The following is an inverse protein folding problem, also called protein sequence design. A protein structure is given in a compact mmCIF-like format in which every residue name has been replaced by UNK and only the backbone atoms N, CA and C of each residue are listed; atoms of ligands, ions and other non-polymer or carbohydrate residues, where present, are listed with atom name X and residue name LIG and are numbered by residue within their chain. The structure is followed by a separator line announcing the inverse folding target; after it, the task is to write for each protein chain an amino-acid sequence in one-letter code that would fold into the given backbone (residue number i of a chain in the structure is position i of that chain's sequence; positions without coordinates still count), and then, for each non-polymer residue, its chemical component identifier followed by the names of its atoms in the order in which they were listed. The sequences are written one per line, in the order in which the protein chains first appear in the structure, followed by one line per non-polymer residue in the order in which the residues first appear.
data_IF_498908942853
#
_entry.id   IF_498908942853
#
_cell.length_a   1.000
_cell.length_b   1.000
_cell.length_c   1.000
_cell.angle_alpha   90.00
_cell.angle_beta   90.00
_cell.angle_gamma   90.00
#
_symmetry.space_group_name_H-M   'P 1'
#
loop_
_entity.id
_entity.type
_entity.pdbx_description
1 polymer ?
#
# COMPACT_ATOMS: atom_id res chain seq x y z
N UNK A 1 10.96 -14.38 -37.11
CA UNK A 1 10.49 -13.78 -35.91
C UNK A 1 10.80 -14.20 -34.88
N UNK A 2 11.47 -14.17 -33.92
CA UNK A 2 11.52 -14.77 -32.66
C UNK A 2 10.15 -14.30 -31.70
N UNK A 3 9.20 -14.86 -31.21
CA UNK A 3 8.79 -13.98 -29.82
C UNK A 3 9.37 -12.89 -29.21
N UNK A 4 8.71 -11.77 -28.59
CA UNK A 4 9.15 -11.22 -27.85
C UNK A 4 8.87 -11.50 -26.68
N UNK A 5 10.56 -11.47 -26.18
CA UNK A 5 11.28 -11.97 -25.04
C UNK A 5 9.77 -10.85 -24.10
N UNK A 6 9.05 -11.84 -23.30
CA UNK A 6 8.31 -10.78 -22.28
C UNK A 6 9.44 -10.23 -21.04
N UNK A 7 9.48 -8.71 -21.10
CA UNK A 7 9.93 -8.13 -20.40
C UNK A 7 9.25 -7.98 -19.36
N UNK A 8 10.30 -8.96 -18.17
CA UNK A 8 9.63 -8.66 -17.04
C UNK A 8 9.84 -7.23 -16.24
N UNK A 9 9.43 -6.97 -15.09
CA UNK A 9 8.80 -5.70 -14.37
C UNK A 9 10.42 -5.09 -14.39
N UNK A 10 10.21 -3.83 -14.97
CA UNK A 10 11.24 -2.90 -14.80
C UNK A 10 11.88 -3.04 -13.41
N UNK A 11 13.12 -2.85 -13.15
CA UNK A 11 13.54 -2.51 -11.31
C UNK A 11 13.27 -1.21 -10.83
N UNK A 12 12.55 0.09 -11.89
CA UNK A 12 11.87 0.93 -11.25
C UNK A 12 10.24 0.77 -11.11
N UNK A 13 9.83 -0.44 -11.84
CA UNK A 13 8.45 -0.59 -11.41
C UNK A 13 8.10 -1.02 -10.18
N UNK A 14 8.90 -2.32 -9.69
CA UNK A 14 9.00 -2.52 -9.13
C UNK A 14 9.47 -1.98 -7.54
N UNK A 15 10.59 -1.06 -7.24
CA UNK A 15 10.61 0.23 -6.70
C UNK A 15 9.47 0.64 -6.10
N UNK A 16 8.80 1.84 -7.35
CA UNK A 16 7.62 2.07 -7.41
C UNK A 16 6.09 1.70 -6.89
N UNK A 17 5.95 0.45 -6.88
CA UNK A 17 5.45 -0.71 -6.22
C UNK A 17 5.58 -0.97 -4.60
N UNK A 18 6.56 -0.97 -4.42
CA UNK A 18 7.34 -1.12 -2.82
C UNK A 18 7.06 0.28 -2.44
N UNK A 19 6.87 1.18 -2.78
CA UNK A 19 6.71 2.56 -2.10
C UNK A 19 5.63 3.09 -2.14
N UNK A 20 4.38 2.80 -3.17
CA UNK A 20 3.36 2.92 -3.38
C UNK A 20 2.66 2.12 -1.89
N UNK A 21 2.97 1.05 -1.67
CA UNK A 21 2.76 -0.12 -0.70
C UNK A 21 3.00 0.58 0.81
N UNK A 22 4.10 0.82 0.56
CA UNK A 22 5.00 1.60 1.66
C UNK A 22 4.25 2.48 2.34
N UNK A 23 4.21 3.44 1.40
CA UNK A 23 3.46 4.64 1.63
C UNK A 23 2.00 4.60 1.97
N UNK A 24 0.82 3.24 1.52
CA UNK A 24 -0.23 2.91 1.41
C UNK A 24 -0.90 2.58 3.21
N UNK A 25 0.67 2.15 4.23
CA UNK A 25 0.34 1.52 5.26
C UNK A 25 0.74 2.56 6.28
N UNK A 26 2.23 3.20 5.71
CA UNK A 26 2.67 4.01 6.98
C UNK A 26 1.95 5.18 7.01
N UNK A 27 1.56 5.66 6.11
CA UNK A 27 1.02 7.10 6.19
C UNK A 27 -0.53 6.74 7.39
N UNK A 28 -1.43 5.97 7.22
CA UNK A 28 -2.66 5.93 8.19
C UNK A 28 -2.30 5.25 9.40
N UNK A 29 -1.23 4.79 9.29
CA UNK A 29 -0.29 4.03 11.12
C UNK A 29 0.02 5.53 12.00
N UNK A 30 0.67 6.34 10.67
CA UNK A 30 1.36 7.62 11.69
C UNK A 30 0.45 8.08 11.99
N UNK A 31 -0.70 8.39 11.21
CA UNK A 31 -2.10 9.69 11.50
C UNK A 31 -2.44 8.88 12.50
N UNK A 32 -2.65 7.68 12.78
CA UNK A 32 -3.06 6.83 13.63
C UNK A 32 -2.76 6.93 14.80
N UNK A 33 -1.32 6.66 15.02
CA UNK A 33 -0.08 7.57 16.53
C UNK A 33 -0.82 8.70 16.55
N UNK A 34 -0.19 9.87 15.76
CA UNK A 34 -0.48 10.93 15.95
C UNK A 34 -1.64 11.25 16.78
N UNK A 35 -2.95 10.82 16.10
CA UNK A 35 -4.32 11.09 16.45
C UNK A 35 -4.15 9.96 17.94
N UNK A 36 -3.87 9.07 18.02
CA UNK A 36 -3.75 8.52 19.66
C UNK A 36 -2.92 9.19 20.60
N UNK A 37 -2.05 9.68 19.88
CA UNK A 37 -1.53 10.87 21.10
C UNK A 37 -2.26 12.32 22.03
N UNK A 38 -3.29 12.37 20.63
CA UNK A 38 -3.85 13.84 21.16
C UNK A 38 -5.20 13.64 21.68
N UNK A 39 -6.00 12.01 21.20
CA UNK A 39 -6.84 11.32 21.86
C UNK A 39 -7.12 11.48 23.16
N UNK A 40 -5.11 10.57 23.68
CA UNK A 40 -5.48 9.75 24.86
C UNK A 40 -6.25 8.46 24.24
N UNK A 41 -6.49 7.66 23.54
CA UNK A 41 -7.18 6.55 22.98
C UNK A 41 -6.57 6.00 23.24
N UNK A 42 -5.02 6.09 23.29
CA UNK A 42 -3.97 4.93 22.92
C UNK A 42 -4.06 3.52 23.75
N UNK A 43 -4.53 2.04 22.70
CA UNK A 43 -3.45 2.52 21.30
C UNK A 43 -4.51 2.02 20.05
N UNK A 44 -5.89 2.54 20.46
CA UNK A 44 -7.00 1.88 19.38
C UNK A 44 -6.69 2.57 18.04
N UNK A 45 -6.56 3.84 18.03
CA UNK A 45 -6.50 4.49 16.82
C UNK A 45 -5.16 4.03 15.38
N UNK A 46 -4.23 3.98 16.30
CA UNK A 46 -3.19 2.92 15.69
C UNK A 46 -3.47 1.68 15.02
N UNK A 47 -4.37 0.82 15.84
CA UNK A 47 -4.80 -0.39 15.05
C UNK A 47 -6.12 -0.12 13.85
N UNK A 48 -6.76 0.80 13.84
CA UNK A 48 -7.76 1.53 12.83
C UNK A 48 -7.15 1.66 11.70
N UNK A 49 -5.93 3.03 11.99
CA UNK A 49 -5.08 3.50 10.93
C UNK A 49 -4.02 2.23 10.27
N UNK A 50 -4.04 1.33 10.96
CA UNK A 50 -2.86 0.19 10.23
C UNK A 50 -4.03 -0.71 9.31
N UNK A 51 -4.65 -1.48 10.31
CA UNK A 51 -6.16 -1.38 9.39
C UNK A 51 -6.29 -1.17 8.06
N UNK A 52 -6.66 0.07 7.78
CA UNK A 52 -7.34 1.24 6.77
C UNK A 52 -5.74 0.86 5.77
N UNK A 53 -4.94 0.98 6.34
CA UNK A 53 -3.69 1.04 5.56
C UNK A 53 -2.87 -0.35 4.95
N UNK A 54 -3.62 -1.83 5.31
CA UNK A 54 -3.66 -2.90 4.73
C UNK A 54 -4.65 -2.97 3.48
N UNK A 55 -5.88 -2.51 4.31
CA UNK A 55 -7.09 -2.41 2.69
C UNK A 55 -6.84 -1.31 1.87
N UNK A 56 -5.98 -0.61 2.27
CA UNK A 56 -5.52 0.66 0.79
C UNK A 56 -4.94 -0.34 0.29
N UNK A 57 -3.53 -0.85 1.02
CA UNK A 57 -2.56 -1.90 -0.20
C UNK A 57 -3.19 -2.56 -0.86
N UNK A 58 -4.76 -3.57 -0.52
CA UNK A 58 -5.20 -4.29 -0.95
C UNK A 58 -5.77 -4.01 -2.26
N UNK A 59 -6.42 -2.84 -2.23
CA UNK A 59 -7.50 -2.50 -3.03
C UNK A 59 -6.13 -1.84 -3.91
N UNK A 60 -4.70 -1.42 -3.98
CA UNK A 60 -4.20 -0.46 -4.60
C UNK A 60 -3.72 -1.76 -5.64
N UNK A 61 -3.50 -2.78 -4.80
CA UNK A 61 -2.81 -4.03 -6.16
C UNK A 61 -4.50 -4.54 -6.88
N UNK A 62 -5.14 -4.72 -6.18
CA UNK A 62 -6.50 -5.24 -6.58
C UNK A 62 -6.42 -4.42 -8.20
N UNK A 63 -6.84 -3.09 -7.55
CA UNK A 63 -7.19 -1.95 -8.80
C UNK A 63 -6.38 -2.04 -9.79
N UNK A 64 -4.91 -1.89 -9.65
CA UNK A 64 -3.95 -1.97 -10.61
C UNK A 64 -3.48 -2.76 -11.41
N UNK A 65 -3.48 -4.35 -10.83
CA UNK A 65 -3.16 -5.06 -11.46
C UNK A 65 -4.41 -5.97 -11.87
N UNK A 66 -5.74 -6.73 -10.89
CA UNK A 66 -6.66 -7.89 -10.69
C UNK A 66 -7.38 -7.44 -11.86
N UNK A 67 -7.96 -6.14 -11.76
CA UNK A 67 -8.96 -5.10 -12.31
C UNK A 67 -8.43 -4.89 -13.75
N UNK A 68 -7.17 -4.57 -14.00
CA UNK A 68 -7.09 -4.55 -15.23
C UNK A 68 -6.25 -5.36 -16.45
N UNK A 69 -6.28 -6.62 -15.66
CA UNK A 69 -5.71 -8.00 -16.31
C UNK A 69 -6.87 -9.15 -17.16
N UNK A 70 -7.69 -8.85 -16.30
CA UNK A 70 -9.34 -9.23 -16.04
C UNK A 70 -10.51 -8.31 -16.99
#
# INVERSE_FOLDING_TARGET
MAPPSSAGPSGSELAGLGMALAAAVVLPMVAGIVLDGVLHTSPLLVFVGLAVGIVAAVALVYVRYVKRYW
#
